data_IF_014048440344
#
_entry.id   IF_014048440344
#
_cell.length_a   1.000
_cell.length_b   1.000
_cell.length_c   1.000
_cell.angle_alpha   90.00
_cell.angle_beta   90.00
_cell.angle_gamma   90.00
#
_symmetry.space_group_name_H-M   'P 1'
#
loop_
_entity.id
_entity.type
_entity.pdbx_description
1 polymer ?
#
# COMPACT_ATOMS: atom_id res chain seq x y z
N UNK A 1 -29.95 5.02 9.09
CA UNK A 1 -28.32 4.56 9.28
C UNK A 1 -28.26 3.28 9.93
N UNK A 2 -27.44 2.75 9.50
CA UNK A 2 -26.62 1.54 10.02
C UNK A 2 -25.99 2.10 11.18
N UNK A 3 -25.86 1.20 11.95
CA UNK A 3 -25.09 1.53 13.29
C UNK A 3 -23.58 0.90 12.76
N UNK A 4 -22.87 2.08 12.35
CA UNK A 4 -21.39 1.96 12.06
C UNK A 4 -20.48 0.95 13.63
N UNK A 5 -20.50 -0.28 13.21
CA UNK A 5 -20.41 -0.91 14.62
C UNK A 5 -18.70 -1.13 14.23
N UNK A 6 -17.73 -0.64 13.39
CA UNK A 6 -16.96 -1.08 12.54
C UNK A 6 -15.59 0.11 13.42
N UNK A 7 -16.06 1.33 13.00
CA UNK A 7 -15.55 2.32 13.22
C UNK A 7 -14.76 2.86 14.87
N UNK A 8 -15.56 2.58 15.82
CA UNK A 8 -15.46 2.88 17.18
C UNK A 8 -14.52 1.64 17.48
N UNK A 9 -14.44 0.50 16.79
CA UNK A 9 -13.40 -0.78 17.17
C UNK A 9 -12.26 -0.37 16.51
N UNK A 10 -12.02 0.26 15.14
CA UNK A 10 -10.70 1.02 14.68
C UNK A 10 -10.05 2.09 15.52
N UNK A 11 -11.23 2.65 16.39
CA UNK A 11 -10.11 3.77 16.60
C UNK A 11 -9.57 3.29 18.14
N UNK A 12 -10.27 2.40 18.88
CA UNK A 12 -9.49 1.64 20.06
C UNK A 12 -8.38 0.83 19.63
N UNK A 13 -8.23 0.63 18.50
CA UNK A 13 -7.75 -0.66 18.40
C UNK A 13 -5.99 0.46 17.76
N UNK A 14 -6.36 1.84 17.01
CA UNK A 14 -5.29 2.75 16.79
C UNK A 14 -4.48 3.26 18.30
N UNK A 15 -5.14 2.80 19.26
CA UNK A 15 -4.60 3.73 20.78
C UNK A 15 -3.93 2.02 21.41
N UNK A 16 -4.93 1.35 21.71
CA UNK A 16 -4.13 0.21 22.58
C UNK A 16 -3.74 -0.91 21.86
N UNK A 17 -3.72 -1.23 20.45
CA UNK A 17 -2.94 -2.14 19.56
C UNK A 17 -3.72 -3.25 20.04
N UNK A 18 -5.03 -3.23 20.28
CA UNK A 18 -5.46 -4.64 20.67
C UNK A 18 -7.06 -4.47 20.53
N UNK A 19 -8.23 -5.59 20.56
CA UNK A 19 -9.19 -5.00 20.41
C UNK A 19 -10.02 -5.04 22.04
N UNK A 20 -11.09 -4.65 22.26
CA UNK A 20 -11.57 -4.18 23.40
C UNK A 20 -11.67 -5.46 24.11
N UNK A 21 -11.78 -5.72 25.41
CA UNK A 21 -12.75 -6.59 26.21
C UNK A 21 -14.45 -6.38 26.19
N UNK A 22 -15.15 -7.19 26.51
CA UNK A 22 -16.66 -6.94 26.89
C UNK A 22 -16.81 -5.67 27.57
N UNK A 23 -16.14 -5.65 28.34
CA UNK A 23 -16.33 -4.50 29.60
C UNK A 23 -16.42 -3.25 28.88
N UNK A 24 -14.88 -2.98 27.97
CA UNK A 24 -14.52 -1.79 27.38
C UNK A 24 -15.64 -1.66 26.28
N UNK A 25 -16.34 -2.63 25.55
CA UNK A 25 -16.76 -2.71 24.09
C UNK A 25 -18.44 -1.98 25.08
N UNK A 26 -18.90 -2.48 26.38
CA UNK A 26 -19.96 -1.95 27.02
C UNK A 26 -19.54 0.26 26.78
N UNK A 27 -18.78 0.22 27.45
CA UNK A 27 -18.33 1.65 27.00
C UNK A 27 -18.49 2.48 26.12
N UNK A 28 -17.63 1.65 25.04
CA UNK A 28 -17.41 2.30 23.27
C UNK A 28 -18.48 2.56 22.99
N UNK A 29 -19.15 1.02 23.14
CA UNK A 29 -20.58 1.66 22.57
C UNK A 29 -21.73 2.56 23.46
N UNK A 30 -21.57 2.75 24.58
CA UNK A 30 -22.37 3.04 25.75
C UNK A 30 -23.82 2.44 25.47
N UNK A 31 -23.69 0.79 25.86
CA UNK A 31 -24.45 0.03 26.32
C UNK A 31 -24.54 -0.55 27.14
N UNK A 32 -25.60 -0.94 27.98
CA UNK A 32 -25.59 -1.43 29.55
C UNK A 32 -25.48 -3.14 29.20
N UNK A 33 -26.26 -3.76 27.99
CA UNK A 33 -26.08 -4.60 28.29
C UNK A 33 -25.23 -5.88 27.37
N UNK A 34 -24.47 -7.11 27.94
CA UNK A 34 -23.76 -8.27 27.48
C UNK A 34 -24.13 -8.64 26.30
N UNK A 35 -25.19 -8.84 25.95
CA UNK A 35 -26.03 -9.58 25.13
C UNK A 35 -26.17 -8.95 23.76
N UNK A 36 -26.16 -7.26 24.02
CA UNK A 36 -26.07 -6.55 22.97
C UNK A 36 -24.68 -6.37 22.38
N UNK A 37 -24.01 -6.54 23.19
CA UNK A 37 -22.09 -6.74 23.08
C UNK A 37 -21.98 -7.72 22.04
N UNK A 38 -22.70 -9.44 22.21
CA UNK A 38 -22.92 -10.16 21.74
C UNK A 38 -23.21 -10.34 20.43
N UNK A 39 -24.84 -9.78 20.05
CA UNK A 39 -25.09 -8.94 19.11
C UNK A 39 -24.55 -8.75 17.81
N UNK A 40 -23.29 -7.66 18.45
CA UNK A 40 -22.59 -6.52 17.72
C UNK A 40 -21.24 -7.27 17.10
N UNK A 41 -20.59 -8.65 17.96
CA UNK A 41 -19.23 -9.21 17.73
C UNK A 41 -19.76 -10.14 16.96
N UNK A 42 -21.03 -10.99 17.05
CA UNK A 42 -21.84 -11.55 15.65
C UNK A 42 -21.78 -11.35 14.39
N UNK A 43 -22.29 -10.17 14.53
CA UNK A 43 -22.10 -9.17 13.04
C UNK A 43 -21.34 -8.69 12.24
N UNK A 44 -20.63 -8.26 13.26
CA UNK A 44 -18.76 -8.31 12.87
C UNK A 44 -18.04 -9.19 12.60
N UNK A 45 -18.21 -10.34 13.02
CA UNK A 45 -17.93 -11.58 12.80
C UNK A 45 -18.77 -12.04 10.91
N UNK A 46 -19.66 -11.87 10.95
CA UNK A 46 -20.62 -12.11 9.81
C UNK A 46 -20.04 -11.34 8.41
N UNK A 47 -19.83 -9.68 8.98
CA UNK A 47 -19.56 -8.83 8.47
C UNK A 47 -17.51 -9.34 7.86
N UNK A 48 -17.10 -10.18 8.34
CA UNK A 48 -15.88 -10.48 7.97
C UNK A 48 -14.92 -9.49 8.60
N UNK A 49 -15.41 -8.62 9.66
CA UNK A 49 -14.03 -7.67 10.16
C UNK A 49 -12.95 -8.42 11.23
N UNK A 50 -13.88 -9.49 12.43
CA UNK A 50 -13.71 -9.64 13.58
C UNK A 50 -13.05 -11.58 13.17
N UNK A 51 -12.70 -12.13 13.70
CA UNK A 51 -12.62 -13.67 14.03
C UNK A 51 -12.40 -14.50 15.58
N UNK A 52 -12.74 -15.24 16.29
CA UNK A 52 -12.80 -16.16 17.21
C UNK A 52 -11.60 -16.91 16.83
N UNK A 53 -10.32 -16.62 17.32
CA UNK A 53 -9.00 -17.44 17.90
C UNK A 53 -9.47 -18.18 19.26
N UNK A 54 -9.14 -19.33 19.71
CA UNK A 54 -8.90 -19.43 20.65
C UNK A 54 -9.50 -18.87 21.77
N UNK A 55 -11.31 -18.95 21.76
CA UNK A 55 -12.42 -18.09 22.48
C UNK A 55 -11.55 -16.69 22.69
N UNK A 56 -10.49 -16.22 21.77
CA UNK A 56 -10.90 -14.67 21.97
C UNK A 56 -10.69 -14.19 20.23
N UNK A 57 -11.17 -12.78 20.80
CA UNK A 57 -10.97 -11.37 18.97
C UNK A 57 -10.22 -11.47 18.94
N UNK A 58 -10.16 -11.59 17.32
CA UNK A 58 -9.20 -11.04 16.32
C UNK A 58 -9.66 -10.67 15.20
N UNK A 59 -8.42 -9.59 15.23
CA UNK A 59 -8.89 -8.64 13.73
C UNK A 59 -8.64 -9.54 12.48
N UNK A 60 -9.44 -9.47 11.36
CA UNK A 60 -9.06 -9.92 10.50
C UNK A 60 -8.31 -8.96 9.05
N UNK A 61 -7.67 -9.34 8.18
CA UNK A 61 -7.62 -8.58 7.29
C UNK A 61 -7.92 -7.08 6.97
N UNK A 62 -9.46 -7.51 6.72
CA UNK A 62 -10.56 -6.30 6.06
C UNK A 62 -10.85 -5.62 7.03
N UNK A 63 -10.76 -5.69 8.75
CA UNK A 63 -10.20 -5.08 9.55
C UNK A 63 -9.19 -3.85 9.37
N UNK A 64 -8.63 -3.93 8.73
CA UNK A 64 -7.35 -2.77 8.71
C UNK A 64 -7.78 -2.30 7.05
N UNK A 65 -8.48 -3.15 6.06
CA UNK A 65 -9.18 -2.54 4.92
C UNK A 65 -9.83 -1.26 4.56
N UNK A 66 -9.37 -0.74 3.38
CA UNK A 66 -10.28 0.84 3.59
C UNK A 66 -11.60 0.26 2.40
N UNK A 67 -12.81 0.88 2.29
CA UNK A 67 -13.60 0.54 1.40
C UNK A 67 -13.57 1.17 -0.03
N UNK A 68 -13.45 -0.25 -1.25
CA UNK A 68 -13.34 0.23 -2.07
C UNK A 68 -15.17 0.69 -3.18
N UNK A 69 -15.04 2.08 -3.24
CA UNK A 69 -16.46 2.51 -3.04
C UNK A 69 -16.81 2.92 -4.90
N UNK A 70 -15.99 1.75 -5.79
CA UNK A 70 -16.36 2.02 -6.97
C UNK A 70 -15.60 3.06 -7.47
N UNK A 71 -15.90 3.23 -8.91
CA UNK A 71 -14.65 4.27 -10.17
C UNK A 71 -15.17 5.43 -10.26
N UNK A 72 -14.69 6.20 -10.36
CA UNK A 72 -15.09 8.01 -10.58
C UNK A 72 -14.06 8.35 -11.69
N UNK A 73 -15.01 8.47 -12.72
CA UNK A 73 -14.66 9.06 -13.97
C UNK A 73 -14.66 10.52 -14.14
N UNK A 74 -13.39 11.05 -14.86
CA UNK A 74 -13.33 12.47 -14.71
C UNK A 74 -13.92 13.47 -15.37
N UNK A 75 -14.53 14.18 -14.75
CA UNK A 75 -15.54 14.90 -15.31
C UNK A 75 -17.20 14.49 -14.75
N UNK A 76 -17.51 14.01 -14.52
CA UNK A 76 -19.04 13.24 -14.58
C UNK A 76 -19.21 12.39 -12.88
N UNK A 77 -20.46 13.01 -12.53
CA UNK A 77 -20.47 12.43 -10.81
C UNK A 77 -21.17 11.19 -11.55
N UNK A 78 -20.23 9.59 -11.11
CA UNK A 78 -21.14 8.17 -10.95
C UNK A 78 -21.75 8.23 -9.93
N UNK A 79 -23.15 7.37 -9.77
CA UNK A 79 -24.07 6.94 -8.75
C UNK A 79 -22.46 5.53 -7.86
N UNK A 80 -21.72 5.90 -7.06
CA UNK A 80 -21.25 4.76 -6.31
C UNK A 80 -21.77 3.54 -6.37
N UNK A 81 -21.49 2.38 -7.00
CA UNK A 81 -21.84 1.02 -6.67
C UNK A 81 -22.15 0.23 -5.14
N UNK A 82 -22.90 0.33 -4.49
CA UNK A 82 -22.65 -0.56 -2.86
C UNK A 82 -21.88 -2.07 -2.97
N UNK A 83 -21.28 -2.26 -3.91
CA UNK A 83 -20.53 -3.37 -3.98
C UNK A 83 -19.00 -3.23 -2.70
N UNK A 84 -19.31 -2.71 -1.33
CA UNK A 84 -18.04 -2.36 -0.58
C UNK A 84 -17.51 -4.05 -0.58
N UNK A 85 -16.49 -3.83 -1.34
CA UNK A 85 -15.21 -4.42 -0.85
C UNK A 85 -14.30 -3.43 -0.20
N UNK A 86 -13.49 -4.39 0.76
CA UNK A 86 -12.28 -3.67 0.90
C UNK A 86 -10.75 -4.22 0.91
N UNK A 87 -9.95 -3.58 0.92
CA UNK A 87 -8.71 -3.33 0.11
C UNK A 87 -7.70 -2.94 1.41
N UNK A 88 -6.78 -3.82 1.67
CA UNK A 88 -5.81 -3.10 2.42
C UNK A 88 -4.70 -2.79 1.22
N UNK A 89 -4.20 -1.75 1.60
CA UNK A 89 -2.56 -0.88 0.94
C UNK A 89 -1.52 -1.97 0.97
N UNK A 90 -1.24 -2.62 1.47
CA UNK A 90 -0.53 -3.23 1.62
C UNK A 90 -0.41 -4.46 0.54
N UNK A 91 -1.62 -5.14 0.53
CA UNK A 91 -2.44 -5.97 -0.51
C UNK A 91 -2.18 -5.60 -1.52
N UNK A 92 -2.71 -4.57 -1.95
CA UNK A 92 -2.57 -3.92 -3.09
C UNK A 92 -1.31 -3.85 -3.96
N UNK A 93 -0.18 -3.22 -3.19
CA UNK A 93 0.98 -2.87 -3.75
C UNK A 93 2.03 -3.28 -3.44
N UNK A 94 1.86 -5.03 -2.70
CA UNK A 94 3.33 -5.62 -2.44
C UNK A 94 2.79 -6.90 -2.71
N UNK A 95 3.03 -7.76 -3.50
CA UNK A 95 2.25 -9.12 -4.22
C UNK A 95 3.47 -10.20 -3.02
N UNK A 96 4.98 -9.72 -2.47
CA UNK A 96 5.69 -10.60 -2.02
C UNK A 96 6.71 -9.76 -0.76
N UNK A 97 5.68 -9.81 0.04
CA UNK A 97 5.92 -9.00 1.47
C UNK A 97 7.68 -9.60 1.63
N UNK A 98 7.88 -10.44 2.04
CA UNK A 98 8.88 -10.95 2.28
C UNK A 98 10.33 -10.97 1.00
N UNK A 99 10.00 -10.00 0.36
CA UNK A 99 11.50 -10.18 -0.57
C UNK A 99 10.98 -8.43 -1.41
N UNK A 100 10.13 -7.65 -0.86
CA UNK A 100 9.79 -6.38 -0.78
C UNK A 100 10.21 -5.29 0.48
N UNK A 101 11.02 -4.21 -0.18
CA UNK A 101 11.24 -2.90 0.56
C UNK A 101 10.38 -1.53 -0.02
N UNK A 102 10.95 -0.93 1.05
CA UNK A 102 10.64 0.87 0.50
C UNK A 102 11.59 1.58 0.56
N UNK A 103 12.41 2.39 -0.61
CA UNK A 103 12.94 3.66 -1.05
C UNK A 103 12.21 4.65 -0.84
N UNK A 104 12.82 5.62 -0.21
CA UNK A 104 12.82 7.01 -0.14
C UNK A 104 13.64 7.62 -1.75
N UNK A 105 12.98 8.07 -2.41
CA UNK A 105 13.40 8.72 -3.65
C UNK A 105 13.90 10.07 -3.70
N UNK A 106 15.16 10.36 -4.18
CA UNK A 106 16.22 11.34 -4.12
C UNK A 106 16.59 11.83 -5.54
N UNK A 107 16.61 12.80 -6.11
CA UNK A 107 16.60 13.64 -7.13
C UNK A 107 15.19 13.35 -8.20
N UNK A 108 15.42 14.08 -9.48
CA UNK A 108 14.39 14.13 -10.66
C UNK A 108 14.88 12.85 -11.82
N UNK A 109 16.10 12.31 -11.66
CA UNK A 109 16.28 11.52 -13.12
C UNK A 109 15.00 10.30 -13.66
N UNK A 110 13.87 10.56 -12.65
CA UNK A 110 12.69 9.75 -13.02
C UNK A 110 11.52 10.17 -13.10
N UNK A 111 11.54 11.84 -13.61
CA UNK A 111 10.33 12.92 -13.30
C UNK A 111 9.29 12.49 -14.55
N UNK A 112 9.47 12.96 -15.54
CA UNK A 112 9.18 11.37 -16.70
C UNK A 112 8.41 10.59 -16.68
N UNK A 113 8.49 9.65 -15.98
CA UNK A 113 7.64 8.60 -15.38
C UNK A 113 7.26 8.76 -14.01
N UNK A 114 6.92 9.66 -13.54
CA UNK A 114 6.02 10.44 -12.61
C UNK A 114 6.84 9.79 -11.08
N UNK A 115 7.96 9.85 -11.50
CA UNK A 115 8.78 9.43 -9.89
C UNK A 115 8.98 10.85 -9.40
N UNK A 116 9.00 11.43 -8.53
CA UNK A 116 9.51 12.47 -7.71
C UNK A 116 10.19 12.79 -6.48
N UNK A 117 11.39 13.29 -6.73
CA UNK A 117 11.27 13.56 -5.43
C UNK A 117 11.20 13.53 -4.07
N UNK A 118 11.72 12.60 -2.90
CA UNK A 118 10.57 12.30 -1.90
C UNK A 118 9.32 11.35 -1.82
N UNK A 119 9.17 10.59 -2.79
CA UNK A 119 8.14 9.78 -3.12
C UNK A 119 8.75 8.58 -2.29
N UNK A 120 7.89 7.41 -2.33
CA UNK A 120 8.61 6.13 -1.83
C UNK A 120 7.90 5.31 -2.39
N UNK A 121 8.90 4.38 -2.87
CA UNK A 121 8.66 3.81 -4.43
C UNK A 121 8.74 1.87 -3.58
N UNK A 122 7.79 1.28 -3.94
CA UNK A 122 7.73 -0.07 -2.99
C UNK A 122 8.90 -0.57 -4.29
N UNK A 123 10.06 -1.42 -3.92
CA UNK A 123 10.86 -2.24 -4.75
C UNK A 123 10.63 -3.76 -4.13
N UNK A 124 10.33 -4.57 -5.51
CA UNK A 124 10.62 -6.04 -5.22
C UNK A 124 12.14 -6.67 -5.29
N UNK A 125 12.35 -7.46 -4.69
CA UNK A 125 13.54 -8.02 -5.05
C UNK A 125 13.57 -9.17 -6.16
N UNK A 126 13.84 -9.29 -7.31
CA UNK A 126 13.95 -9.75 -9.01
C UNK A 126 15.01 -10.09 -9.13
N UNK A 127 15.50 -11.28 -9.46
CA UNK A 127 16.48 -11.23 -10.67
C UNK A 127 16.49 -11.70 -11.73
N UNK A 128 15.48 -11.67 -12.27
CA UNK A 128 14.73 -11.62 -13.53
C UNK A 128 14.39 -10.51 -13.77
N UNK A 129 14.94 -9.55 -14.60
CA UNK A 129 13.90 -8.04 -15.32
C UNK A 129 14.06 -8.25 -16.53
N UNK A 130 12.56 -7.54 -16.86
CA UNK A 130 12.18 -7.64 -18.25
C UNK A 130 13.06 -6.10 -19.04
N UNK A 131 13.04 -5.89 -20.18
CA UNK A 131 13.60 -4.59 -20.82
C UNK A 131 12.30 -3.43 -20.35
N UNK A 132 12.42 -2.15 -20.14
CA UNK A 132 11.39 -1.29 -20.24
C UNK A 132 11.67 -1.91 -18.19
N UNK A 133 11.33 -2.08 -17.56
CA UNK A 133 11.44 -2.24 -16.20
C UNK A 133 11.91 -1.02 -15.81
N UNK A 134 11.25 -0.56 -14.36
CA UNK A 134 12.22 0.53 -13.77
C UNK A 134 13.01 -0.35 -12.44
N UNK A 135 14.08 -0.15 -12.73
CA UNK A 135 14.66 -0.68 -11.39
C UNK A 135 16.00 -0.44 -10.42
N UNK A 136 15.72 -0.65 -9.58
CA UNK A 136 16.67 -0.42 -8.68
C UNK A 136 18.27 -0.85 -9.04
N UNK A 137 18.78 -0.15 -9.35
CA UNK A 137 20.63 -1.10 -10.12
C UNK A 137 22.00 0.08 -9.05
N UNK A 138 23.19 -0.78 -9.10
CA UNK A 138 24.07 -0.55 -8.11
C UNK A 138 25.03 0.09 -9.73
N UNK A 139 25.36 0.46 -9.96
CA UNK A 139 26.06 1.13 -10.89
C UNK A 139 27.91 1.99 -9.93
N UNK A 140 28.33 1.42 -9.74
CA UNK A 140 30.13 1.78 -9.06
C UNK A 140 29.76 1.72 -7.91
N UNK A 141 29.10 0.74 -7.42
CA UNK A 141 28.74 1.23 -5.36
C UNK A 141 27.52 2.70 -5.57
N UNK A 142 27.00 2.75 -6.53
CA UNK A 142 26.04 4.14 -6.46
C UNK A 142 24.70 3.51 -6.52
N UNK A 143 23.75 3.20 -5.88
CA UNK A 143 22.22 2.89 -5.87
C UNK A 143 21.59 3.81 -6.55
N UNK A 144 20.78 3.28 -7.86
CA UNK A 144 20.08 4.96 -8.56
C UNK A 144 18.54 3.83 -9.40
N UNK A 145 17.67 5.14 -9.44
CA UNK A 145 16.46 4.17 -10.08
C UNK A 145 16.41 4.75 -11.80
N UNK A 146 16.50 3.86 -12.79
CA UNK A 146 16.45 3.79 -14.24
C UNK A 146 15.73 2.92 -14.98
N UNK A 147 15.26 3.04 -15.99
CA UNK A 147 14.50 2.33 -16.75
C UNK A 147 16.11 1.32 -17.33
N UNK A 148 15.00 -0.29 -17.37
CA UNK A 148 16.08 -1.23 -17.62
C UNK A 148 16.14 -1.29 -19.43
N UNK A 149 17.06 -0.82 -19.63
CA UNK A 149 17.09 -1.14 -21.49
C UNK A 149 17.86 -2.49 -21.78
N UNK A 150 17.27 -2.94 -22.63
CA UNK A 150 17.86 -4.24 -23.40
C UNK A 150 18.18 -4.01 -24.56
N UNK A 151 18.54 -3.94 -25.69
CA UNK A 151 18.64 -3.83 -27.15
C UNK A 151 20.11 -4.82 -27.91
N UNK A 152 19.18 -6.24 -28.14
CA UNK A 152 20.13 -7.24 -28.79
C UNK A 152 20.88 -8.08 -27.94
N UNK A 153 22.25 -8.04 -27.58
CA UNK A 153 23.35 -8.37 -26.36
C UNK A 153 23.34 -7.20 -25.30
N UNK A 154 23.27 -5.99 -26.18
CA UNK A 154 23.36 -4.93 -25.06
C UNK A 154 22.58 -4.44 -24.15
N UNK A 155 23.22 -4.16 -23.00
CA UNK A 155 21.93 -3.47 -21.78
C UNK A 155 22.38 -2.57 -21.31
N UNK A 156 21.38 -1.07 -20.74
CA UNK A 156 22.08 -0.53 -20.88
C UNK A 156 21.02 0.43 -19.51
N UNK A 157 20.96 1.39 -18.90
CA UNK A 157 19.93 2.28 -17.99
C UNK A 157 19.69 3.75 -18.65
N UNK A 158 18.58 4.05 -18.67
CA UNK A 158 17.99 5.14 -19.10
C UNK A 158 17.29 5.85 -18.28
N UNK A 159 17.19 6.93 -17.54
CA UNK A 159 16.70 7.94 -17.31
C UNK A 159 15.08 8.44 -18.01
N UNK A 160 13.92 8.74 -16.78
CA UNK A 160 13.35 9.11 -17.70
C UNK A 160 13.03 10.73 -17.33
N UNK A 161 14.41 11.57 -18.15
CA UNK A 161 14.12 13.10 -18.11
C UNK A 161 15.28 13.07 -18.58
N UNK A 162 15.41 13.99 -20.04
CA UNK A 162 16.07 14.28 -20.71
C UNK A 162 17.62 14.88 -20.38
N UNK A 163 17.58 15.70 -19.33
CA UNK A 163 18.56 15.93 -18.52
C UNK A 163 20.04 14.89 -18.05
N UNK A 164 19.32 14.31 -18.37
CA UNK A 164 20.46 12.75 -17.99
C UNK A 164 20.78 11.47 -19.37
N UNK A 165 21.87 11.12 -19.60
CA UNK A 165 21.86 10.53 -20.84
C UNK A 165 22.01 9.21 -20.03
N UNK A 166 21.87 8.43 -21.18
CA UNK A 166 22.09 7.12 -21.02
C UNK A 166 23.07 6.34 -20.61
N UNK A 167 22.82 5.33 -19.45
CA UNK A 167 24.13 5.22 -18.89
C UNK A 167 24.16 3.63 -19.15
N UNK A 168 25.85 3.23 -19.55
CA UNK A 168 26.05 2.20 -20.50
C UNK A 168 27.25 1.41 -19.20
N UNK A 169 27.28 0.76 -18.52
CA UNK A 169 27.46 -0.04 -17.77
C UNK A 169 29.12 0.09 -18.14
N UNK A 170 30.29 0.19 -17.49
CA UNK A 170 31.92 0.10 -17.86
C UNK A 170 32.30 -0.98 -16.98
N UNK A 171 32.32 -1.60 -16.14
CA UNK A 171 32.23 -2.86 -15.26
C UNK A 171 31.13 -3.45 -14.83
N UNK A 172 30.19 -3.34 -14.00
CA UNK A 172 29.51 -4.80 -13.32
C UNK A 172 28.00 -3.39 -13.07
N UNK A 173 26.81 -3.55 -13.78
CA UNK A 173 25.72 -3.41 -13.46
C UNK A 173 24.66 -4.52 -12.30
N UNK A 174 24.51 -4.61 -11.58
CA UNK A 174 23.87 -4.91 -10.28
C UNK A 174 22.59 -4.80 -10.41
N UNK A 175 21.62 -5.54 -10.58
CA UNK A 175 19.91 -4.84 -10.38
C UNK A 175 19.62 -5.62 -9.06
N UNK A 176 19.35 -5.22 -8.42
CA UNK A 176 18.54 -5.18 -6.68
C UNK A 176 17.11 -5.31 -6.78
N UNK A 177 16.36 -4.71 -7.42
CA UNK A 177 14.77 -5.10 -7.83
C UNK A 177 14.57 -4.48 -9.20
N UNK A 178 12.85 -4.47 -8.98
CA UNK A 178 11.88 -3.93 -9.83
C UNK A 178 11.32 -3.07 -9.13
N UNK A 179 11.09 -1.67 -9.07
CA UNK A 179 10.02 -0.85 -8.51
C UNK A 179 8.27 -1.55 -9.23
N UNK A 180 7.37 -1.65 -8.30
CA UNK A 180 6.26 -2.04 -8.19
C UNK A 180 4.79 -1.27 -8.04
N UNK A 181 5.60 0.33 -6.86
CA UNK A 181 4.25 0.82 -6.94
C UNK A 181 5.40 2.52 -6.51
N UNK A 182 4.43 3.20 -6.78
CA UNK A 182 5.26 5.13 -6.13
C UNK A 182 3.71 4.90 -5.06
N UNK A 183 4.51 5.49 -3.59
CA UNK A 183 3.70 6.18 -2.99
C UNK A 183 3.57 7.52 -2.79
N UNK A 184 2.76 8.28 -3.01
CA UNK A 184 2.77 9.73 -2.56
C UNK A 184 1.67 10.33 -1.60
N UNK A 185 2.46 11.43 -0.86
CA UNK A 185 0.92 12.19 -0.25
C UNK A 185 1.21 13.32 -0.51
N UNK A 186 -0.51 13.39 -0.75
CA UNK A 186 -0.36 14.85 -1.77
C UNK A 186 -1.23 15.74 -0.07
N UNK A 187 0.13 16.33 -0.43
CA UNK A 187 -0.30 17.81 0.92
C UNK A 187 -1.38 18.70 -0.06
N UNK A 188 -2.28 19.08 0.94
CA UNK A 188 -2.85 20.52 0.61
C UNK A 188 -1.38 21.43 1.00
N UNK A 189 -0.76 21.91 -0.05
CA UNK A 189 -0.32 23.91 0.31
C UNK A 189 -1.19 24.98 1.05
N UNK A 190 -0.59 24.67 2.20
CA UNK A 190 -1.19 25.83 2.77
C UNK A 190 -0.45 27.06 2.31
N UNK A 191 -1.71 27.83 1.64
CA UNK A 191 -1.41 28.96 1.03
C UNK A 191 -1.43 29.97 2.21
#
# INVERSE_FOLDING_TARGET
MENDLITPLKKFYRINRRLPSYSEMLKIYNVASKKTISTYIEKLIDDGFIKKINRKLAPTKMFFGLPVLGMIQAGYPIIAEQDKSYLTLDEYFIESPDNSFLLKVRGDSMINAGIFEGDLVVIEQKKNVNADDIVLAEIDREWTLKIFKKVGKTTFLEAANPNYPPFYPKQELKIHGVVRAVLRKVNKKMN
#
